data_IF_042454265387
#
_entry.id   IF_042454265387
#
_cell.length_a   1.000
_cell.length_b   1.000
_cell.length_c   1.000
_cell.angle_alpha   90.00
_cell.angle_beta   90.00
_cell.angle_gamma   90.00
#
_symmetry.space_group_name_H-M   'P 1'
#
loop_
_entity.id
_entity.type
_entity.pdbx_description
1 polymer ?
#
# COMPACT_ATOMS: atom_id res chain seq x y z
N UNK A 1 -10.03 -8.61 -16.04
CA UNK A 1 -9.19 -9.20 -15.26
C UNK A 1 -8.64 -8.20 -14.50
N UNK A 2 -8.60 -6.47 -14.66
CA UNK A 2 -7.76 -5.57 -14.08
C UNK A 2 -8.83 -4.66 -13.25
N UNK A 3 -10.42 -4.64 -13.52
CA UNK A 3 -11.30 -4.04 -12.83
C UNK A 3 -11.55 -5.04 -11.93
N UNK A 4 -11.88 -6.06 -11.91
CA UNK A 4 -12.47 -7.20 -10.75
C UNK A 4 -11.18 -7.36 -10.16
N UNK A 5 -10.26 -6.91 -10.21
CA UNK A 5 -9.01 -7.17 -8.95
C UNK A 5 -9.44 -5.73 -8.07
N UNK A 6 -9.25 -4.59 -9.03
CA UNK A 6 -9.82 -3.31 -8.18
C UNK A 6 -10.84 -3.62 -7.66
N UNK A 7 -12.07 -4.26 -7.91
CA UNK A 7 -13.22 -3.99 -6.95
C UNK A 7 -12.86 -4.75 -6.29
N UNK A 8 -12.53 -5.95 -6.01
CA UNK A 8 -12.62 -6.87 -5.08
C UNK A 8 -11.65 -6.67 -3.89
N UNK A 9 -10.42 -6.02 -4.20
CA UNK A 9 -9.66 -5.20 -3.26
C UNK A 9 -10.65 -4.13 -2.44
N UNK A 10 -11.10 -3.16 -3.30
CA UNK A 10 -11.73 -2.05 -2.77
C UNK A 10 -13.00 -2.80 -1.62
N UNK A 11 -13.67 -3.69 -1.97
CA UNK A 11 -14.56 -4.43 -1.23
C UNK A 11 -14.16 -5.39 -0.05
N UNK A 12 -13.18 -5.94 -0.19
CA UNK A 12 -12.12 -6.07 0.88
C UNK A 12 -11.79 -4.88 1.43
N UNK A 13 -11.41 -4.10 1.50
CA UNK A 13 -10.75 -2.41 2.27
C UNK A 13 -12.09 -2.84 3.21
N UNK A 14 -13.18 -2.59 2.42
CA UNK A 14 -14.38 -1.71 3.14
C UNK A 14 -14.66 -2.66 3.69
N UNK A 15 -14.56 -3.71 3.93
CA UNK A 15 -15.36 -4.89 4.87
C UNK A 15 -14.29 -4.79 6.16
N UNK A 16 -12.86 -4.39 6.04
CA UNK A 16 -11.90 -4.39 7.01
C UNK A 16 -11.49 -3.02 7.91
N UNK A 17 -12.11 -2.41 7.11
CA UNK A 17 -12.24 -1.02 7.61
C UNK A 17 -13.10 -0.55 8.65
N UNK A 18 -12.75 0.19 9.84
CA UNK A 18 -13.89 0.25 10.59
C UNK A 18 -14.78 1.48 10.15
N UNK A 19 -16.28 1.53 10.45
CA UNK A 19 -16.98 1.93 9.92
C UNK A 19 -17.03 3.56 10.57
N UNK A 20 -16.33 3.45 11.55
CA UNK A 20 -16.64 4.89 12.08
C UNK A 20 -15.25 5.65 11.51
N UNK A 21 -14.68 5.63 10.60
CA UNK A 21 -13.51 6.07 10.14
C UNK A 21 -14.23 6.76 9.23
N UNK A 22 -15.34 6.43 8.48
CA UNK A 22 -15.56 7.90 7.63
C UNK A 22 -14.93 7.98 6.41
N UNK A 23 -13.26 7.30 6.16
CA UNK A 23 -12.96 7.79 4.78
C UNK A 23 -13.57 6.81 3.85
N UNK A 24 -14.01 7.66 2.59
CA UNK A 24 -13.96 7.33 1.48
C UNK A 24 -12.88 6.92 0.62
N UNK A 25 -12.99 5.01 0.39
CA UNK A 25 -11.25 4.85 -0.70
C UNK A 25 -11.64 4.82 -1.83
N UNK A 26 -11.21 6.17 -2.82
CA UNK A 26 -11.41 6.47 -4.05
C UNK A 26 -10.31 6.08 -4.72
N UNK A 27 -9.08 5.66 -5.04
CA UNK A 27 -8.13 5.35 -5.42
C UNK A 27 -8.52 5.92 -6.95
N UNK A 28 -7.23 6.90 -7.60
CA UNK A 28 -7.18 7.01 -9.05
C UNK A 28 -6.90 5.89 -9.64
N UNK A 29 -7.92 4.89 -10.97
CA UNK A 29 -7.07 4.30 -11.65
C UNK A 29 -6.16 3.94 -12.02
N UNK A 30 -5.35 5.21 -12.20
CA UNK A 30 -4.29 5.23 -12.82
C UNK A 30 -2.79 4.70 -11.50
N UNK A 31 -3.54 4.99 -10.46
CA UNK A 31 -2.44 4.63 -9.21
C UNK A 31 -2.81 3.51 -9.26
N UNK A 32 -3.70 2.44 -9.43
CA UNK A 32 -4.15 1.22 -9.27
C UNK A 32 -3.12 0.73 -10.35
N UNK A 33 -3.60 1.07 -11.18
CA UNK A 33 -2.85 0.88 -12.69
C UNK A 33 -1.34 0.43 -12.56
N UNK A 34 -0.53 1.41 -11.97
CA UNK A 34 0.56 1.25 -11.76
C UNK A 34 1.06 0.03 -11.19
N UNK A 35 0.34 -0.37 -10.04
CA UNK A 35 0.83 -1.44 -9.28
C UNK A 35 0.19 -3.19 -9.78
N UNK A 36 -1.11 -2.88 -10.66
CA UNK A 36 -1.29 -4.32 -11.46
C UNK A 36 -0.42 -4.61 -12.28
N UNK A 37 0.24 -3.41 -13.08
CA UNK A 37 1.43 -3.88 -14.03
C UNK A 37 2.43 -4.24 -13.75
N UNK A 38 2.76 -4.16 -12.28
CA UNK A 38 3.59 -4.69 -11.56
C UNK A 38 3.25 -6.54 -11.37
N UNK A 39 2.11 -6.68 -10.94
CA UNK A 39 1.65 -7.66 -10.48
C UNK A 39 1.53 -8.56 -11.63
N UNK A 40 1.05 -8.32 -12.49
CA UNK A 40 1.19 -8.97 -13.83
C UNK A 40 2.58 -9.55 -14.62
N UNK A 41 3.17 -9.34 -13.71
CA UNK A 41 4.85 -9.49 -14.42
C UNK A 41 5.18 -11.20 -13.42
N UNK A 42 4.69 -11.26 -12.24
CA UNK A 42 4.62 -12.28 -11.29
C UNK A 42 3.92 -13.22 -11.28
N UNK A 43 4.14 -14.23 -11.30
CA UNK A 43 2.77 -15.67 -11.34
C UNK A 43 2.77 -15.62 -9.72
N UNK A 44 1.63 -15.18 -9.13
CA UNK A 44 0.54 -14.65 -8.04
C UNK A 44 -0.35 -15.68 -7.99
N UNK A 45 -0.52 -16.18 -6.51
CA UNK A 45 -2.00 -16.41 -6.50
C UNK A 45 -2.87 -15.35 -6.58
N UNK A 46 -4.54 -15.17 -7.26
CA UNK A 46 -5.09 -14.05 -7.25
C UNK A 46 -5.65 -13.73 -6.21
N UNK A 47 -5.79 -14.05 -5.20
CA UNK A 47 -5.76 -13.78 -3.60
C UNK A 47 -4.45 -12.82 -3.01
N UNK A 48 -4.01 -13.61 -3.51
CA UNK A 48 -2.13 -12.71 -3.30
C UNK A 48 -2.17 -11.09 -3.83
N UNK A 49 -2.56 -10.98 -5.02
CA UNK A 49 -2.76 -9.58 -5.97
C UNK A 49 -3.46 -9.02 -5.28
N UNK A 50 -5.17 -9.49 -4.81
CA UNK A 50 -5.83 -8.63 -4.14
C UNK A 50 -5.15 -7.95 -2.76
N UNK A 51 -4.79 -8.96 -1.86
CA UNK A 51 -4.13 -8.22 -0.81
C UNK A 51 -2.86 -7.01 -0.87
N UNK A 52 -2.10 -7.67 -1.88
CA UNK A 52 -1.24 -6.61 -2.24
C UNK A 52 -1.32 -5.50 -2.68
N UNK A 53 -2.22 -5.49 -3.25
CA UNK A 53 -3.25 -4.29 -4.53
C UNK A 53 -3.50 -3.13 -2.84
N UNK A 54 -4.51 -4.02 -1.89
CA UNK A 54 -4.53 -2.95 -0.93
C UNK A 54 -3.84 -2.41 -0.06
N UNK A 55 -2.85 -3.63 0.16
CA UNK A 55 -1.54 -2.95 0.79
C UNK A 55 -0.90 -1.48 0.25
N UNK A 56 -1.11 -1.45 -1.13
CA UNK A 56 -0.25 -0.47 -1.87
C UNK A 56 -1.84 0.63 -1.73
N UNK A 57 -2.97 0.86 -1.99
CA UNK A 57 -3.75 1.35 -2.18
C UNK A 57 -4.20 2.10 -0.56
N UNK A 58 -4.02 1.21 0.28
CA UNK A 58 -4.07 1.86 1.93
C UNK A 58 -2.69 3.07 1.92
N UNK A 59 -1.25 2.23 1.08
CA UNK A 59 -0.38 3.50 1.52
C UNK A 59 -0.23 4.77 0.71
N UNK A 60 -0.71 4.71 -0.35
CA UNK A 60 -0.88 5.42 -1.62
C UNK A 60 -1.87 6.68 -0.84
N UNK A 61 -2.98 5.82 -0.32
CA UNK A 61 -4.42 7.07 0.01
C UNK A 61 -3.94 7.58 1.33
N UNK A 62 -2.63 6.99 2.33
CA UNK A 62 -2.04 7.46 3.54
C UNK A 62 -1.67 8.79 2.93
N UNK A 63 -0.22 8.35 2.56
CA UNK A 63 0.87 8.99 1.87
C UNK A 63 -0.50 10.23 1.25
N UNK A 64 -1.00 10.38 0.05
CA UNK A 64 -1.92 11.58 -0.14
C UNK A 64 -2.81 12.43 1.03
N UNK A 65 -2.75 11.70 2.15
CA UNK A 65 -3.93 12.54 2.92
C UNK A 65 -2.84 13.45 3.53
N UNK A 66 -1.79 12.87 4.14
CA UNK A 66 -0.85 13.67 4.55
C UNK A 66 -0.32 14.84 3.59
N UNK A 67 -0.26 15.01 2.40
CA UNK A 67 -0.12 15.84 1.19
C UNK A 67 -0.86 17.14 1.36
N UNK A 68 -1.94 16.75 1.87
CA UNK A 68 -2.77 18.09 1.58
C UNK A 68 -3.27 18.55 2.68
N UNK A 69 -2.17 17.96 3.93
CA UNK A 69 -2.16 18.94 4.70
C UNK A 69 -1.34 20.21 4.72
N UNK A 70 -1.85 21.37 4.61
CA UNK A 70 -1.41 22.20 4.33
C UNK A 70 -2.03 23.44 5.13
N UNK A 71 -1.24 24.01 5.66
CA UNK A 71 -1.75 25.19 6.85
C UNK A 71 -2.89 25.66 6.38
N UNK A 72 -4.11 26.09 7.46
CA UNK A 72 -5.35 26.78 7.25
C UNK A 72 -5.87 26.01 6.46
N UNK A 73 -6.22 24.74 5.57
CA UNK A 73 -7.08 23.98 5.13
C UNK A 73 -8.28 23.80 5.96
N UNK A 74 -9.23 23.81 5.54
CA UNK A 74 -10.43 23.16 6.64
C UNK A 74 -10.16 21.92 7.26
N UNK A 75 -9.66 20.89 5.82
CA UNK A 75 -9.61 19.77 6.66
C UNK A 75 -9.04 19.33 7.10
N UNK A 76 -7.51 20.23 7.56
CA UNK A 76 -6.66 19.80 8.12
C UNK A 76 -6.20 18.83 8.87
N UNK A 77 -6.84 18.80 10.32
CA UNK A 77 -7.50 17.93 10.99
C UNK A 77 -7.70 16.39 10.49
N UNK A 78 -8.31 16.63 9.77
CA UNK A 78 -9.03 15.19 9.02
C UNK A 78 -8.03 14.74 8.28
N UNK A 79 -7.42 15.33 7.72
CA UNK A 79 -6.26 14.86 6.55
C UNK A 79 -5.32 14.06 7.66
N UNK A 80 -4.90 14.81 8.94
CA UNK A 80 -3.66 14.06 9.97
C UNK A 80 -4.12 12.81 9.59
N UNK A 81 -5.99 13.08 10.38
CA UNK A 81 -6.62 11.57 11.44
C UNK A 81 -6.75 10.60 10.18
N UNK A 82 -7.05 10.99 9.06
CA UNK A 82 -7.67 9.88 8.04
C UNK A 82 -6.06 9.64 7.53
N UNK A 83 -5.17 10.28 7.56
CA UNK A 83 -3.96 9.59 6.99
C UNK A 83 -3.02 8.53 8.30
N UNK A 84 -2.88 8.97 9.02
CA UNK A 84 -2.58 8.35 10.68
C UNK A 84 -3.16 6.52 11.03
N UNK A 85 -4.81 6.89 10.45
CA UNK A 85 -5.64 5.96 10.95
C UNK A 85 -5.47 4.55 9.54
N UNK A 86 -4.88 5.20 8.16
CA UNK A 86 -4.89 4.47 7.03
C UNK A 86 -2.95 3.87 7.42
N UNK A 87 -2.18 5.01 7.66
CA UNK A 87 -1.39 3.92 8.40
C UNK A 87 -0.55 2.94 9.44
N UNK A 88 -1.88 2.67 10.24
CA UNK A 88 -2.19 2.41 11.21
C UNK A 88 -2.84 0.61 10.31
N UNK A 89 -3.80 1.06 9.57
CA UNK A 89 -4.46 0.15 9.14
C UNK A 89 -3.84 -0.80 8.08
N UNK A 90 -2.57 -0.04 6.98
CA UNK A 90 -2.04 -1.14 6.45
C UNK A 90 -1.57 -1.86 7.38
N UNK A 91 -0.72 -2.02 8.68
CA UNK A 91 -0.20 -2.68 9.58
C UNK A 91 -1.38 -4.10 9.65
N UNK A 92 -2.60 -3.87 10.36
CA UNK A 92 -3.61 -4.71 10.42
C UNK A 92 -3.81 -5.83 9.40
N UNK A 93 -3.93 -4.94 8.62
CA UNK A 93 -4.46 -5.82 6.72
C UNK A 93 -3.43 -6.33 6.54
N UNK A 94 -2.43 -5.97 6.41
CA UNK A 94 -0.85 -6.91 6.18
C UNK A 94 -0.85 -8.27 7.08
N UNK A 95 -0.95 -8.17 8.37
CA UNK A 95 -0.98 -8.85 9.07
C UNK A 95 -2.38 -9.87 9.01
N UNK A 96 -3.46 -9.71 8.86
CA UNK A 96 -4.49 -10.59 8.89
C UNK A 96 -4.44 -11.41 7.33
N UNK A 97 -3.70 -10.18 5.75
CA UNK A 97 -3.17 -11.01 5.11
C UNK A 97 -2.05 -12.09 4.69
N UNK A 98 -1.56 -12.30 5.98
CA UNK A 98 0.05 -12.72 5.99
C UNK A 98 1.56 -12.03 5.24
N UNK A 99 1.19 -10.99 5.50
CA UNK A 99 2.20 -9.98 4.55
C UNK A 99 3.15 -9.75 5.11
N UNK A 100 3.64 -10.12 6.34
CA UNK A 100 4.53 -9.69 6.97
C UNK A 100 5.71 -8.82 6.74
N UNK A 101 6.31 -10.15 5.57
CA UNK A 101 7.71 -10.01 5.17
C UNK A 101 7.77 -8.92 4.23
N UNK A 102 6.81 -8.75 3.77
CA UNK A 102 6.57 -7.37 2.77
C UNK A 102 6.20 -5.79 3.47
N UNK A 103 5.64 -5.90 4.65
CA UNK A 103 5.94 -4.85 6.04
C UNK A 103 7.47 -4.52 6.54
N UNK A 104 7.81 -5.88 6.69
CA UNK A 104 9.28 -5.54 7.61
C UNK A 104 10.27 -4.95 6.22
N UNK A 105 10.09 -5.46 5.20
CA UNK A 105 10.95 -4.62 3.93
C UNK A 105 10.74 -3.53 3.78
N UNK A 106 9.37 -3.15 3.79
CA UNK A 106 8.87 -1.53 3.13
C UNK A 106 8.80 -0.85 4.41
N UNK A 107 8.64 -1.14 5.44
CA UNK A 107 8.68 -0.26 6.99
C UNK A 107 9.98 0.66 6.84
N UNK A 108 11.33 0.30 6.21
CA UNK A 108 11.94 1.73 6.86
C UNK A 108 12.26 2.34 5.90
N UNK A 109 11.58 2.28 4.23
CA UNK A 109 11.83 2.86 3.21
C UNK A 109 10.12 3.78 3.56
N UNK A 110 9.09 3.33 4.18
CA UNK A 110 7.91 4.38 3.90
C UNK A 110 8.64 5.40 5.42
N UNK A 111 9.39 4.36 6.46
CA UNK A 111 9.45 5.35 7.19
C UNK A 111 10.34 7.15 7.03
N UNK A 112 11.37 6.33 6.43
CA UNK A 112 12.59 7.60 5.29
C UNK A 112 12.03 8.54 4.67
N UNK A 113 10.72 8.16 4.34
CA UNK A 113 9.67 9.10 3.22
C UNK A 113 9.10 10.16 4.40
N UNK A 114 8.45 9.20 5.36
CA UNK A 114 7.83 9.95 6.41
C UNK A 114 8.53 11.20 7.08
N UNK A 115 10.26 10.68 7.06
CA UNK A 115 11.08 12.31 7.88
C UNK A 115 11.10 12.88 6.93
N UNK A 116 11.42 12.60 5.81
CA UNK A 116 12.02 13.45 4.53
C UNK A 116 11.17 14.32 4.71
N UNK A 117 9.30 14.17 4.23
CA UNK A 117 7.81 15.01 3.85
C UNK A 117 8.15 15.73 5.53
N UNK A 118 8.50 15.46 6.81
CA UNK A 118 8.63 16.05 7.93
C UNK A 118 9.44 17.25 7.62
N UNK A 119 10.81 17.00 6.80
CA UNK A 119 11.43 18.02 6.87
C UNK A 119 11.18 18.94 5.35
N UNK A 120 10.04 18.88 4.50
CA UNK A 120 9.12 19.65 3.72
C UNK A 120 9.79 19.28 2.23
N UNK A 121 10.73 17.85 2.76
CA UNK A 121 11.35 17.08 1.13
C UNK A 121 10.17 16.19 0.92
N UNK A 122 9.61 16.80 -0.58
CA UNK A 122 7.92 16.05 -1.08
C UNK A 122 8.20 14.93 -2.24
N UNK A 123 9.86 14.73 -1.98
CA UNK A 123 10.11 13.67 -3.04
C UNK A 123 9.35 12.57 -3.47
N UNK A 124 8.67 12.03 -5.10
CA UNK A 124 7.87 11.56 -4.72
C UNK A 124 8.52 9.78 -4.46
N UNK A 125 7.67 9.09 -3.96
CA UNK A 125 7.87 7.95 -3.14
C UNK A 125 6.45 6.99 -4.07
N UNK A 126 7.52 5.90 -4.53
CA UNK A 126 6.81 4.60 -5.50
C UNK A 126 6.67 3.42 -4.33
N UNK A 127 5.66 3.06 -4.05
CA UNK A 127 5.08 1.90 -3.08
C UNK A 127 5.34 0.82 -3.86
N UNK A 128 4.78 1.06 -5.53
CA UNK A 128 5.10 0.23 -6.13
C UNK A 128 6.11 -0.61 -6.76
N UNK A 129 7.23 -0.04 -6.78
CA UNK A 129 8.39 -0.09 -7.07
C UNK A 129 9.18 -0.56 -5.66
N UNK A 130 8.37 -0.18 -4.96
CA UNK A 130 8.83 -1.12 -3.08
C UNK A 130 8.39 -2.31 -3.38
N UNK A 131 7.33 -2.99 -3.74
CA UNK A 131 6.69 -4.23 -3.75
C UNK A 131 7.11 -4.57 -5.27
N UNK A 132 7.75 -4.28 -6.08
CA UNK A 132 8.32 -4.81 -7.32
C UNK A 132 9.27 -5.67 -6.61
N UNK A 133 10.35 -4.68 -6.05
CA UNK A 133 12.07 -5.22 -5.43
C UNK A 133 11.57 -6.34 -4.23
N UNK A 134 10.54 -6.34 -3.70
CA UNK A 134 10.68 -7.51 -2.76
C UNK A 134 9.88 -9.06 -3.79
N UNK A 135 9.28 -8.85 -4.26
CA UNK A 135 8.85 -9.70 -5.31
C UNK A 135 9.90 -10.53 -5.61
N UNK A 136 11.12 -9.98 -6.82
CA UNK A 136 12.08 -10.03 -7.26
C UNK A 136 12.96 -10.78 -6.23
N UNK A 137 12.83 -10.28 -5.29
CA UNK A 137 13.90 -10.79 -3.93
C UNK A 137 12.94 -12.31 -3.33
N UNK A 138 11.87 -12.28 -3.04
CA UNK A 138 11.16 -13.52 -2.66
C UNK A 138 11.19 -14.91 -3.76
N UNK A 139 11.14 -14.04 -5.01
CA UNK A 139 11.75 -15.04 -6.17
C UNK A 139 12.90 -15.54 -6.38
N UNK A 140 14.12 -14.84 -6.19
CA UNK A 140 15.10 -15.20 -6.33
C UNK A 140 15.48 -16.26 -5.03
N UNK A 141 15.08 -16.21 -3.86
CA UNK A 141 15.20 -16.83 -2.54
C UNK A 141 14.15 -18.16 -2.93
N UNK A 142 13.06 -18.50 -3.52
CA UNK A 142 12.43 -19.38 -3.82
C UNK A 142 13.27 -20.23 -4.88
N UNK A 143 13.76 -19.98 -5.74
CA UNK A 143 14.73 -20.62 -6.65
C UNK A 143 15.90 -21.11 -6.41
N UNK A 144 16.68 -20.19 -5.07
CA UNK A 144 18.26 -20.58 -4.67
C UNK A 144 18.04 -21.80 -3.69
N UNK A 145 16.55 -21.92 -2.69
CA UNK A 145 15.87 -22.81 -1.81
C UNK A 145 15.58 -24.30 -2.57
N UNK A 146 15.08 -24.10 -3.64
CA UNK A 146 14.92 -25.18 -4.55
C UNK A 146 16.09 -26.10 -5.67
N UNK A 147 16.88 -25.79 -5.64
CA UNK A 147 18.34 -25.77 -5.85
C UNK A 147 18.74 -26.56 -4.80
N UNK A 148 18.77 -26.35 -3.57
CA UNK A 148 19.52 -27.09 -2.75
C UNK A 148 18.98 -28.64 -1.83
N UNK A 149 17.94 -28.51 -3.32
CA UNK A 149 17.08 -30.43 -2.70
C UNK A 149 17.69 -31.29 -3.67
#
# INVERSE_FOLDING_TARGET
MNKQLIEDTLRLLHTEMSPIAGIELNPSPAACEQLISVLERHDLEYNRKVNLLGIYTILTLAAERHMECIPHHPDLTRNILDGDYLYSFYLQFAVKCRELDLVAYLAPSIKKMQIRRSNGDFAEHDPAAGIEQFLIQECRQRSRTSKAI
#
